data_IF_080375015829
#
_entry.id   IF_080375015829
#
_cell.length_a   1.000
_cell.length_b   1.000
_cell.length_c   1.000
_cell.angle_alpha   90.00
_cell.angle_beta   90.00
_cell.angle_gamma   90.00
#
_symmetry.space_group_name_H-M   'P 1'
#
loop_
_entity.id
_entity.type
_entity.pdbx_description
1 polymer ?
#
# COMPACT_ATOMS: atom_id res chain seq x y z
N UNK A 1 20.17 -9.74 -12.26
CA UNK A 1 19.08 -10.21 -11.88
C UNK A 1 18.03 -10.37 -11.97
N UNK A 2 17.27 -11.13 -12.69
CA UNK A 2 15.97 -11.40 -13.60
C UNK A 2 14.34 -10.53 -12.40
N UNK A 3 13.87 -9.09 -12.55
CA UNK A 3 12.90 -9.45 -11.44
C UNK A 3 11.56 -10.44 -12.18
N UNK A 4 11.25 -11.45 -11.29
CA UNK A 4 10.35 -12.18 -11.80
C UNK A 4 9.02 -11.38 -12.10
N UNK A 5 8.80 -11.32 -13.30
CA UNK A 5 7.34 -11.02 -13.79
C UNK A 5 5.93 -10.66 -13.05
N UNK A 6 5.97 -10.79 -12.13
CA UNK A 6 4.53 -11.30 -11.12
C UNK A 6 3.35 -11.50 -12.31
N UNK A 7 2.83 -12.07 -12.36
CA UNK A 7 1.85 -12.40 -13.20
C UNK A 7 0.84 -10.86 -13.14
N UNK A 8 -0.03 -11.04 -14.35
CA UNK A 8 -0.83 -9.39 -14.85
C UNK A 8 -2.16 -10.19 -13.65
N UNK A 9 -2.18 -11.03 -13.45
CA UNK A 9 -3.48 -11.63 -12.69
C UNK A 9 -3.11 -11.30 -11.19
N UNK A 10 -2.40 -11.84 -10.65
CA UNK A 10 -1.62 -11.56 -9.28
C UNK A 10 -2.25 -9.68 -9.03
N UNK A 11 -1.21 -9.19 -10.08
CA UNK A 11 -1.28 -8.11 -9.70
C UNK A 11 -2.73 -6.81 -10.12
N UNK A 12 -3.40 -7.45 -10.72
CA UNK A 12 -4.88 -6.82 -10.91
C UNK A 12 -5.47 -7.28 -9.37
N UNK A 13 -5.46 -8.77 -9.08
CA UNK A 13 -5.99 -8.95 -8.13
C UNK A 13 -5.93 -8.40 -7.04
N UNK A 14 -4.82 -8.16 -6.64
CA UNK A 14 -3.95 -7.06 -5.31
C UNK A 14 -5.25 -5.67 -5.41
N UNK A 15 -4.36 -4.97 -6.84
CA UNK A 15 -5.08 -3.67 -6.30
C UNK A 15 -6.84 -3.72 -6.45
N UNK A 16 -7.24 -4.72 -7.21
CA UNK A 16 -8.52 -4.96 -6.61
C UNK A 16 -9.16 -5.03 -5.02
N UNK A 17 -8.52 -5.72 -4.80
CA UNK A 17 -8.95 -5.43 -3.09
C UNK A 17 -8.01 -4.79 -2.56
N UNK A 18 -7.33 -4.31 -2.67
CA UNK A 18 -6.71 -2.90 -2.04
C UNK A 18 -7.63 -1.60 -2.01
N UNK A 19 -8.14 -1.67 -3.46
CA UNK A 19 -9.28 -0.30 -3.78
C UNK A 19 -10.18 -0.76 -2.88
N UNK A 20 -10.89 -2.11 -2.73
CA UNK A 20 -11.96 -2.20 -2.05
C UNK A 20 -12.01 -2.01 -0.56
N UNK A 21 -10.64 -2.61 0.37
CA UNK A 21 -10.56 -2.26 1.50
C UNK A 21 -10.84 -0.45 1.80
N UNK A 22 -10.10 0.29 0.58
CA UNK A 22 -9.77 1.67 1.32
C UNK A 22 -11.29 2.35 0.45
N UNK A 23 -11.80 2.35 -0.30
CA UNK A 23 -13.37 2.49 0.19
C UNK A 23 -14.35 2.03 1.34
N UNK A 24 -14.20 0.44 1.48
CA UNK A 24 -14.94 0.59 2.55
C UNK A 24 -14.49 1.24 3.95
N UNK A 25 -13.29 1.77 3.85
CA UNK A 25 -12.57 2.29 5.66
C UNK A 25 -12.88 3.71 5.06
N UNK A 26 -13.53 4.16 4.11
CA UNK A 26 -14.20 5.53 3.74
C UNK A 26 -15.52 5.56 4.36
N UNK A 27 -16.26 4.51 4.36
CA UNK A 27 -17.50 3.90 4.35
C UNK A 27 -17.53 3.86 6.19
N UNK A 28 -16.90 2.77 7.25
CA UNK A 28 -17.05 2.41 8.31
C UNK A 28 -15.65 2.17 8.98
N UNK A 29 -15.35 2.32 10.13
CA UNK A 29 -14.51 1.58 11.24
C UNK A 29 -13.58 0.30 10.68
N UNK A 30 -12.53 0.20 10.31
CA UNK A 30 -11.59 -0.56 9.92
C UNK A 30 -12.07 -1.96 10.48
N UNK A 31 -12.40 -1.99 12.16
CA UNK A 31 -12.11 -3.26 12.76
C UNK A 31 -13.72 -3.41 11.99
N UNK A 32 -14.81 -3.22 11.65
CA UNK A 32 -16.17 -4.13 11.12
C UNK A 32 -15.67 -4.23 9.87
N UNK A 33 -14.90 -4.11 9.25
CA UNK A 33 -14.63 -4.91 7.56
C UNK A 33 -14.51 -5.74 7.50
N UNK A 34 -15.07 -6.77 6.88
CA UNK A 34 -15.16 -7.97 6.33
C UNK A 34 -14.25 -8.54 5.22
N UNK A 35 -14.01 -9.92 5.68
CA UNK A 35 -13.51 -10.37 4.19
C UNK A 35 -14.60 -10.26 2.46
N UNK A 36 -15.63 -10.60 3.19
CA UNK A 36 -16.90 -10.77 2.51
C UNK A 36 -16.96 -9.28 1.76
N UNK A 37 -17.12 -8.38 2.11
CA UNK A 37 -17.57 -7.42 2.24
C UNK A 37 -16.02 -6.64 1.13
N UNK A 38 -14.94 -6.90 1.72
CA UNK A 38 -13.89 -6.66 0.74
C UNK A 38 -14.15 -7.56 -0.81
N UNK A 39 -14.10 -8.96 -0.79
CA UNK A 39 -14.15 -9.86 -2.20
C UNK A 39 -15.54 -9.58 -2.37
N UNK A 40 -16.80 -9.68 -2.18
CA UNK A 40 -18.22 -8.83 -2.93
C UNK A 40 -18.05 -7.55 -3.77
N UNK A 41 -16.96 -6.27 -2.84
CA UNK A 41 -16.92 -5.02 -3.55
C UNK A 41 -15.77 -5.09 -4.66
N UNK A 42 -15.02 -6.01 -4.65
CA UNK A 42 -13.86 -6.31 -5.81
C UNK A 42 -14.36 -7.09 -6.74
N UNK A 43 -15.93 -7.65 -6.55
CA UNK A 43 -15.92 -9.07 -7.62
C UNK A 43 -15.12 -9.85 -7.53
N UNK A 44 -14.55 -10.50 -6.54
CA UNK A 44 -13.99 -11.84 -6.53
C UNK A 44 -14.06 -12.70 -5.31
N UNK A 45 -14.04 -14.36 -5.20
CA UNK A 45 -14.19 -15.18 -4.48
C UNK A 45 -13.34 -15.44 -3.36
N UNK A 46 -13.77 -15.58 -1.75
CA UNK A 46 -12.95 -15.72 -0.90
C UNK A 46 -11.75 -16.48 -0.95
N UNK A 47 -12.12 -17.80 -1.88
CA UNK A 47 -10.81 -18.15 -1.75
C UNK A 47 -9.72 -17.45 -2.89
N UNK A 48 -9.64 -16.43 -3.52
CA UNK A 48 -9.10 -15.59 -4.45
C UNK A 48 -8.24 -14.62 -3.17
N UNK A 49 -9.36 -14.11 -2.54
CA UNK A 49 -8.45 -13.45 -1.29
C UNK A 49 -7.57 -14.17 -0.19
N UNK A 50 -7.92 -14.95 0.16
CA UNK A 50 -7.10 -16.08 1.03
C UNK A 50 -6.07 -16.59 0.24
N UNK A 51 -5.55 -16.63 -0.71
CA UNK A 51 -4.79 -16.94 -1.81
C UNK A 51 -3.41 -15.96 -1.30
N UNK A 52 -4.04 -14.88 -1.19
CA UNK A 52 -2.77 -13.47 -0.73
C UNK A 52 -2.28 -13.31 0.18
N UNK A 53 -4.32 -13.21 0.83
CA UNK A 53 -3.82 -12.62 2.96
C UNK A 53 -4.70 -13.69 3.53
N UNK A 54 -4.24 -13.43 4.37
CA UNK A 54 -4.80 -14.33 6.04
C UNK A 54 -6.30 -13.75 6.08
N UNK A 55 -6.30 -12.74 6.57
CA UNK A 55 -7.35 -12.03 6.83
C UNK A 55 -7.36 -10.18 6.37
N UNK A 56 -8.26 -9.12 6.94
CA UNK A 56 -8.09 -8.08 6.51
C UNK A 56 -6.96 -7.29 7.36
N UNK A 57 -6.69 -7.81 8.73
CA UNK A 57 -5.24 -7.22 9.10
C UNK A 57 -4.02 -6.71 8.17
N UNK A 58 -3.76 -8.60 7.65
CA UNK A 58 -2.75 -8.82 6.75
C UNK A 58 -2.95 -8.13 4.99
N UNK A 59 -3.82 -7.88 5.08
CA UNK A 59 -4.28 -7.07 3.70
C UNK A 59 -3.99 -5.65 3.89
N UNK A 60 -4.37 -5.17 5.16
CA UNK A 60 -3.88 -3.90 5.46
C UNK A 60 -2.13 -3.69 5.29
N UNK A 61 -1.73 -4.46 6.15
CA UNK A 61 -0.28 -4.31 6.64
C UNK A 61 0.74 -4.52 5.23
N UNK A 62 0.38 -5.46 4.40
CA UNK A 62 0.74 -5.60 2.92
C UNK A 62 0.80 -4.03 2.28
N UNK A 63 -0.74 -3.72 2.37
CA UNK A 63 -0.42 -2.20 1.79
C UNK A 63 0.36 -1.25 2.25
N UNK A 64 0.55 -1.03 3.63
CA UNK A 64 1.24 -0.09 4.09
C UNK A 64 2.71 -0.42 3.64
N UNK A 65 2.84 -1.61 4.19
CA UNK A 65 4.44 -2.34 3.41
C UNK A 65 4.34 -1.54 2.17
N UNK A 66 3.58 -2.00 1.51
CA UNK A 66 3.74 -1.60 -0.39
C UNK A 66 4.25 -0.32 -0.18
N UNK A 67 3.07 0.42 0.27
CA UNK A 67 3.05 2.01 0.09
C UNK A 67 4.91 2.45 0.42
N UNK A 68 5.22 2.13 1.48
CA UNK A 68 6.65 2.17 2.30
C UNK A 68 8.00 2.18 1.60
N UNK A 69 7.49 0.65 0.70
CA UNK A 69 8.69 0.39 -0.41
C UNK A 69 8.55 0.83 -1.67
N UNK A 70 7.82 1.32 -2.01
CA UNK A 70 7.28 2.07 -3.15
C UNK A 70 8.35 3.52 -3.10
N UNK A 71 7.27 4.26 -1.67
CA UNK A 71 7.95 5.28 -1.65
C UNK A 71 9.44 5.24 -1.21
N UNK A 72 10.06 4.34 -0.85
CA UNK A 72 11.65 4.58 -0.71
C UNK A 72 12.39 4.29 -2.43
N UNK A 73 11.74 2.99 -2.93
CA UNK A 73 12.53 3.22 -4.16
C UNK A 73 12.32 4.48 -5.02
N UNK A 74 10.81 5.20 -5.09
CA UNK A 74 11.04 6.51 -5.73
C UNK A 74 12.14 7.41 -4.81
N UNK A 75 12.53 7.72 -3.65
CA UNK A 75 13.02 8.39 -3.11
C UNK A 75 15.03 7.51 -3.67
N UNK A 76 15.21 6.43 -3.74
CA UNK A 76 16.48 5.68 -3.80
C UNK A 76 16.77 5.79 -5.14
N UNK A 77 15.91 5.48 -6.10
CA UNK A 77 16.14 5.95 -7.75
C UNK A 77 16.11 7.32 -8.26
N UNK A 78 15.92 8.30 -6.76
CA UNK A 78 16.97 9.81 -7.50
C UNK A 78 17.92 9.57 -7.59
N UNK A 79 18.61 9.73 -8.68
CA UNK A 79 20.12 9.74 -9.20
C UNK A 79 20.61 11.07 -9.40
N UNK A 80 21.32 12.09 -8.46
CA UNK A 80 21.57 13.15 -8.85
C UNK A 80 22.51 13.20 -9.84
N UNK A 81 21.94 14.72 -10.67
CA UNK A 81 23.03 14.58 -12.04
C UNK A 81 23.58 16.10 -11.37
N UNK A 82 24.45 16.80 -12.26
CA UNK A 82 25.64 17.81 -11.97
C UNK A 82 24.58 18.66 -12.15
N UNK A 83 23.56 18.87 -13.22
CA UNK A 83 22.56 19.38 -13.31
C UNK A 83 21.22 19.84 -12.17
N UNK A 84 20.67 18.60 -11.70
CA UNK A 84 19.94 18.32 -10.92
C UNK A 84 20.07 18.07 -9.31
N UNK A 85 21.28 18.70 -8.46
CA UNK A 85 21.97 18.21 -7.47
C UNK A 85 20.59 18.94 -6.36
N UNK A 86 19.62 19.11 -6.40
CA UNK A 86 18.74 19.75 -5.60
C UNK A 86 17.58 18.75 -5.17
N UNK A 87 17.77 18.35 -4.11
CA UNK A 87 15.99 18.90 -2.94
C UNK A 87 15.01 18.66 -3.31
N UNK A 88 14.86 19.79 -4.23
CA UNK A 88 13.71 20.16 -5.04
C UNK A 88 12.70 19.06 -5.72
N UNK A 89 14.39 18.61 -6.79
CA UNK A 89 13.78 17.40 -7.51
C UNK A 89 13.34 16.52 -6.55
N UNK A 90 14.11 15.87 -5.95
CA UNK A 90 14.03 14.65 -5.05
C UNK A 90 12.27 14.97 -4.21
N UNK A 91 12.12 16.37 -3.82
CA UNK A 91 10.46 16.64 -3.13
C UNK A 91 9.75 16.27 -4.24
N UNK A 92 10.00 16.63 -5.50
CA UNK A 92 8.77 16.61 -6.49
C UNK A 92 8.87 15.68 -6.62
N UNK A 93 9.61 14.14 -6.98
CA UNK A 93 9.00 13.34 -7.40
C UNK A 93 8.21 12.24 -6.15
N UNK A 94 9.08 12.52 -5.08
CA UNK A 94 8.46 11.78 -3.59
C UNK A 94 6.86 12.37 -3.09
N UNK A 95 6.69 13.83 -3.70
CA UNK A 95 5.27 14.40 -4.01
C UNK A 95 3.99 14.01 -4.61
N UNK A 96 4.84 13.63 -6.09
CA UNK A 96 3.97 12.90 -7.53
C UNK A 96 3.60 11.55 -6.88
N UNK A 97 4.41 10.57 -5.67
CA UNK A 97 4.33 9.57 -5.82
C UNK A 97 2.85 9.50 -4.40
N UNK A 98 3.34 10.38 -3.71
CA UNK A 98 2.24 10.86 -2.21
C UNK A 98 1.00 11.30 -2.67
N UNK A 99 0.92 12.18 -4.19
CA UNK A 99 -0.03 12.60 -5.05
C UNK A 99 -1.13 11.45 -5.65
N UNK A 100 -0.14 10.67 -5.81
CA UNK A 100 -0.84 9.50 -6.75
C UNK A 100 -1.67 8.36 -5.81
N UNK A 101 -0.87 8.29 -4.50
CA UNK A 101 -1.78 7.12 -3.93
C UNK A 101 -2.36 7.54 -2.81
N UNK A 102 -2.67 9.16 -2.91
CA UNK A 102 -3.37 10.01 -1.86
C UNK A 102 -4.60 9.44 -1.49
N UNK A 103 -5.76 9.01 -1.77
CA UNK A 103 -6.65 7.81 -1.51
C UNK A 103 -6.23 7.24 -0.40
N UNK A 104 -5.51 5.73 -1.20
CA UNK A 104 -5.16 5.38 0.35
C UNK A 104 -4.37 5.31 1.10
N UNK A 105 -3.40 6.50 0.92
CA UNK A 105 -2.66 7.35 2.18
C UNK A 105 -3.50 7.76 3.43
N UNK A 106 -4.44 8.52 2.44
CA UNK A 106 -4.82 9.51 3.25
C UNK A 106 -6.22 8.50 4.46
N UNK A 107 -6.88 7.48 3.73
CA UNK A 107 -7.82 6.54 4.50
C UNK A 107 -6.87 5.56 5.26
N UNK A 108 -5.98 5.15 5.24
CA UNK A 108 -5.01 4.39 6.07
C UNK A 108 -4.77 5.12 7.19
N UNK A 109 -4.19 6.60 7.07
CA UNK A 109 -3.75 7.33 7.96
C UNK A 109 -4.58 8.07 8.93
N UNK A 110 -6.18 8.14 8.81
CA UNK A 110 -7.15 8.77 9.02
C UNK A 110 -7.90 7.73 10.04
N UNK A 111 -7.30 6.41 9.60
CA UNK A 111 -8.18 5.25 10.39
C UNK A 111 -6.69 4.96 11.62
N UNK A 112 -5.92 4.90 11.84
CA UNK A 112 -4.83 4.79 11.93
C UNK A 112 -3.83 6.43 13.27
N UNK A 113 -4.31 6.47 14.66
CA UNK A 113 -3.98 7.64 15.49
C UNK A 113 -2.88 6.82 16.24
N UNK A 114 -2.81 5.08 15.88
CA UNK A 114 -1.78 4.50 16.43
C UNK A 114 -1.28 3.18 15.51
N UNK A 115 0.17 3.11 15.35
CA UNK A 115 0.45 2.46 14.18
C UNK A 115 2.45 2.57 13.94
N UNK A 116 2.32 3.98 14.20
CA UNK A 116 4.12 4.10 13.51
C UNK A 116 5.17 3.54 14.99
N UNK A 117 4.52 3.39 15.82
CA UNK A 117 5.40 3.11 17.13
C UNK A 117 6.17 1.80 17.27
N UNK A 118 5.84 0.40 16.54
CA UNK A 118 6.27 -1.16 17.43
C UNK A 118 7.20 -1.74 15.51
N UNK A 119 8.40 -0.70 15.51
CA UNK A 119 9.30 -2.04 14.56
C UNK A 119 10.93 -0.87 15.08
N UNK A 120 11.07 -0.49 16.24
CA UNK A 120 12.47 0.10 16.81
C UNK A 120 12.68 -1.13 17.71
N UNK A 121 13.69 -1.94 17.12
CA UNK A 121 15.13 -2.70 18.70
C UNK A 121 13.98 -4.22 18.38
N UNK A 122 14.89 -4.96 17.71
CA UNK A 122 14.68 -6.53 17.78
C UNK A 122 16.19 -6.95 17.42
N UNK A 123 17.08 -6.54 17.12
CA UNK A 123 18.71 -7.20 17.28
C UNK A 123 19.29 -6.57 18.55
N UNK A 124 18.95 -7.26 19.87
CA UNK A 124 20.30 -7.80 20.67
C UNK A 124 19.27 -8.60 21.44
#
# INVERSE_FOLDING_TARGET
MAAQKEDRRIRRTKRLLRQALAELMNEKEFKDITVKEITDRADLNRGTFYFHYTDTYDLREKIEDELVHDFKEVISSYSPTPENYSARHMLEQAMGYIQEQKFLIRTLFHSSSVGMACKANSQW
#
